data_IF_612231542881
#
_entry.id   IF_612231542881
#
_cell.length_a   1.000
_cell.length_b   1.000
_cell.length_c   1.000
_cell.angle_alpha   90.00
_cell.angle_beta   90.00
_cell.angle_gamma   90.00
#
_symmetry.space_group_name_H-M   'P 1'
#
loop_
_entity.id
_entity.type
_entity.pdbx_description
1 polymer ?
#
# COMPACT_ATOMS: atom_id res chain seq x y z
N UNK A 1 11.47 -10.40 -2.94
CA UNK A 1 10.35 -9.93 -4.18
C UNK A 1 9.37 -8.92 -3.53
N UNK A 2 9.28 -7.45 -3.78
CA UNK A 2 9.50 -6.20 -3.27
C UNK A 2 8.13 -5.86 -3.58
N UNK A 3 7.41 -5.58 -2.71
CA UNK A 3 6.22 -4.78 -2.34
C UNK A 3 5.42 -4.02 -3.71
N UNK A 4 6.11 -3.55 -4.52
CA UNK A 4 5.89 -2.78 -5.82
C UNK A 4 5.82 -3.78 -6.81
N UNK A 5 6.70 -4.94 -7.17
CA UNK A 5 6.42 -6.26 -7.91
C UNK A 5 5.14 -6.84 -7.13
N UNK A 6 4.81 -7.04 -6.03
CA UNK A 6 3.35 -7.57 -5.49
C UNK A 6 2.18 -6.83 -5.94
N UNK A 7 2.15 -5.17 -5.64
CA UNK A 7 1.43 -4.30 -6.21
C UNK A 7 1.35 -4.34 -7.50
N UNK A 8 2.14 -4.77 -8.75
CA UNK A 8 2.02 -4.36 -10.34
C UNK A 8 1.38 -5.59 -10.56
N UNK A 9 2.03 -6.79 -9.95
CA UNK A 9 1.69 -8.04 -10.43
C UNK A 9 -0.26 -8.14 -9.83
N UNK A 10 -0.50 -7.75 -9.03
CA UNK A 10 -1.96 -7.66 -8.30
C UNK A 10 -3.06 -6.65 -9.87
N UNK A 11 -2.21 -5.55 -10.13
CA UNK A 11 -2.60 -4.71 -11.01
C UNK A 11 -2.97 -4.95 -12.65
N UNK A 12 -2.00 -5.76 -12.78
CA UNK A 12 -1.55 -6.67 -14.07
C UNK A 12 -2.48 -7.47 -14.12
N UNK A 13 -3.07 -8.41 -13.29
CA UNK A 13 -3.78 -9.42 -13.47
C UNK A 13 -5.22 -8.97 -13.14
N UNK A 14 -5.81 -7.91 -12.89
CA UNK A 14 -6.98 -7.16 -12.71
C UNK A 14 -7.90 -7.85 -11.65
N UNK A 15 -6.67 -8.21 -10.51
CA UNK A 15 -7.55 -8.57 -9.42
C UNK A 15 -7.92 -6.91 -8.80
N UNK A 16 -7.10 -6.17 -8.96
CA UNK A 16 -7.97 -4.93 -7.97
C UNK A 16 -7.54 -4.09 -9.18
N UNK A 17 -8.21 -2.88 -9.29
CA UNK A 17 -8.31 -1.30 -9.73
C UNK A 17 -7.65 -0.57 -9.38
N UNK A 18 -7.44 0.02 -8.12
CA UNK A 18 -7.15 0.65 -7.74
C UNK A 18 -6.18 0.89 -6.59
N UNK A 19 -5.21 -0.32 -6.72
CA UNK A 19 -3.77 -0.40 -5.84
C UNK A 19 -4.39 -1.48 -4.53
N UNK A 20 -3.19 -1.51 -3.57
CA UNK A 20 -3.83 -2.24 -2.60
C UNK A 20 -3.03 -1.79 -1.31
N UNK A 21 -4.19 -2.25 -0.09
CA UNK A 21 -3.71 -1.70 1.03
C UNK A 21 -2.20 -1.47 2.16
N UNK A 22 -1.99 -0.98 2.44
CA UNK A 22 -0.88 -0.71 3.01
C UNK A 22 -0.53 -1.79 4.42
N UNK A 23 -1.40 -2.64 5.06
CA UNK A 23 -1.50 -3.67 5.84
C UNK A 23 -0.93 -4.82 4.68
N UNK A 24 -1.48 -4.82 3.75
CA UNK A 24 -1.55 -6.44 2.68
C UNK A 24 -0.22 -6.13 2.22
N UNK A 25 0.21 -4.90 1.98
CA UNK A 25 1.42 -5.47 0.67
C UNK A 25 2.64 -5.12 2.48
N UNK A 26 2.77 -4.86 3.31
CA UNK A 26 3.49 -5.01 4.46
C UNK A 26 3.50 -6.55 5.15
N UNK A 27 2.01 -7.25 4.94
CA UNK A 27 1.83 -8.55 5.05
C UNK A 27 2.44 -9.32 4.35
N UNK A 28 2.29 -8.93 2.96
CA UNK A 28 3.11 -10.28 1.85
C UNK A 28 4.39 -10.20 2.11
N UNK A 29 4.87 -9.65 2.85
CA UNK A 29 6.69 -9.68 2.55
C UNK A 29 6.54 -10.70 3.78
N UNK A 30 6.16 -11.25 4.66
CA UNK A 30 5.67 -12.43 5.95
C UNK A 30 5.62 -14.05 4.97
N UNK A 31 4.84 -13.50 3.97
CA UNK A 31 4.77 -14.79 2.84
C UNK A 31 6.00 -15.08 1.97
N UNK A 32 6.26 -14.28 1.51
CA UNK A 32 7.22 -14.01 0.72
C UNK A 32 9.28 -14.20 1.14
N UNK A 33 9.41 -13.91 2.12
CA UNK A 33 10.61 -13.65 3.09
C UNK A 33 9.82 -13.93 4.67
N UNK A 34 9.92 -15.00 4.87
CA UNK A 34 9.28 -15.63 5.94
C UNK A 34 10.11 -15.74 7.39
N UNK A 35 11.23 -15.64 6.88
CA UNK A 35 12.18 -15.63 7.62
C UNK A 35 12.83 -14.48 7.97
N UNK A 36 12.37 -13.24 7.78
CA UNK A 36 12.82 -11.83 7.45
C UNK A 36 11.88 -11.29 8.26
N UNK A 37 11.96 -10.23 9.83
CA UNK A 37 11.23 -9.77 10.43
C UNK A 37 10.01 -8.62 9.03
N UNK A 38 8.93 -8.74 10.09
CA UNK A 38 7.61 -7.61 9.51
C UNK A 38 8.21 -6.62 9.38
N UNK A 39 8.05 -5.64 8.03
CA UNK A 39 8.52 -3.75 8.30
C UNK A 39 7.90 -3.27 8.79
N UNK A 40 7.72 -2.17 9.49
CA UNK A 40 7.31 -1.32 10.32
C UNK A 40 6.53 -0.76 9.45
N UNK A 41 5.41 0.46 9.43
CA UNK A 41 5.02 1.23 8.85
C UNK A 41 6.07 2.62 8.77
N UNK A 42 6.61 3.28 9.83
CA UNK A 42 7.83 3.58 9.19
C UNK A 42 8.50 3.20 8.76
N UNK A 43 9.20 1.99 7.98
CA UNK A 43 10.20 1.67 7.57
C UNK A 43 9.18 1.56 5.97
N UNK A 44 8.34 1.07 5.82
CA UNK A 44 7.64 1.02 4.25
C UNK A 44 7.53 2.60 3.84
N UNK A 45 6.89 3.30 5.10
CA UNK A 45 6.20 4.57 4.09
C UNK A 45 7.76 5.46 3.62
N UNK A 46 8.41 4.81 4.94
CA UNK A 46 9.94 6.18 4.49
C UNK A 46 10.37 5.56 2.75
N UNK A 47 10.75 4.01 2.94
CA UNK A 47 10.60 3.32 1.37
C UNK A 47 10.23 4.27 0.30
N UNK A 48 8.98 3.95 0.46
CA UNK A 48 7.80 4.20 -0.63
C UNK A 48 8.49 5.95 -0.48
N UNK A 49 8.43 7.10 -0.15
CA UNK A 49 9.17 8.06 0.20
C UNK A 49 10.28 8.66 -1.07
N UNK A 50 11.50 7.34 -0.74
CA UNK A 50 12.44 7.77 -1.05
C UNK A 50 12.45 6.88 -2.59
N UNK A 51 11.97 6.23 -2.92
CA UNK A 51 12.33 5.72 -3.70
C UNK A 51 11.23 6.03 -4.94
N UNK A 52 11.62 5.56 -6.59
CA UNK A 52 11.14 5.74 -7.39
C UNK A 52 10.03 4.21 -7.92
N UNK A 53 9.25 4.21 -8.71
CA UNK A 53 7.98 5.47 -9.16
C UNK A 53 7.12 6.03 -7.89
N UNK A 54 6.93 7.38 -8.33
CA UNK A 54 6.04 7.85 -7.49
C UNK A 54 4.80 7.15 -6.84
N UNK A 55 4.18 6.85 -5.59
CA UNK A 55 3.11 6.24 -5.37
C UNK A 55 2.00 7.05 -4.97
N UNK A 56 1.31 6.91 -5.57
CA UNK A 56 -0.01 7.58 -5.07
C UNK A 56 -0.76 7.11 -3.50
N UNK A 57 -1.59 7.49 -2.94
CA UNK A 57 -1.85 7.53 -1.72
C UNK A 57 -3.15 7.81 -1.52
N UNK A 58 -4.20 6.89 -1.01
CA UNK A 58 -5.73 7.22 -0.91
C UNK A 58 -6.50 6.58 0.28
N UNK A 59 -7.44 7.07 1.05
CA UNK A 59 -8.33 6.76 2.11
C UNK A 59 -9.43 6.36 1.20
N UNK A 60 -10.05 5.00 1.58
CA UNK A 60 -10.91 3.86 0.68
C UNK A 60 -11.95 3.52 2.24
N UNK A 61 -13.00 4.64 2.09
CA UNK A 61 -13.94 4.58 2.72
C UNK A 61 -14.88 3.52 3.05
N UNK A 62 -14.89 2.27 2.13
CA UNK A 62 -15.74 1.40 1.93
C UNK A 62 -14.64 0.24 2.50
N UNK A 63 -13.33 -0.10 2.20
CA UNK A 63 -12.60 -0.95 3.28
C UNK A 63 -12.04 -0.26 3.97
N UNK A 64 -12.28 1.27 4.96
CA UNK A 64 -11.70 1.33 5.75
C UNK A 64 -10.18 1.52 5.68
N UNK A 65 -9.62 1.46 4.89
CA UNK A 65 -8.11 1.52 4.52
C UNK A 65 -7.30 2.60 3.32
N UNK A 66 -6.37 2.47 3.64
CA UNK A 66 -5.35 3.25 2.75
C UNK A 66 -5.02 2.56 1.90
N UNK A 67 -5.14 3.03 0.44
CA UNK A 67 -4.70 2.47 -1.01
C UNK A 67 -3.26 3.09 -1.45
N UNK A 68 -2.77 2.11 -1.65
CA UNK A 68 -0.91 2.70 -2.44
C UNK A 68 -1.29 2.23 -3.89
N UNK A 69 -1.43 2.77 -4.98
CA UNK A 69 -1.05 2.43 -6.27
C UNK A 69 -0.24 3.09 -6.93
N UNK A 70 0.95 2.49 -7.64
CA UNK A 70 1.40 3.06 -8.90
C UNK A 70 0.93 4.84 -9.90
N UNK A 71 1.70 5.60 -9.91
CA UNK A 71 0.80 6.78 -10.72
C UNK A 71 1.23 6.61 -12.05
N UNK A 72 0.61 6.79 -12.94
CA UNK A 72 0.33 6.68 -14.63
C UNK A 72 1.70 8.28 -14.65
N UNK A 73 1.71 7.85 -16.00
CA UNK A 73 2.42 9.01 -16.38
C UNK A 73 1.22 10.14 -16.32
N UNK A 74 0.38 10.22 -16.95
CA UNK A 74 -0.76 11.59 -16.58
C UNK A 74 -0.31 11.99 -15.60
N UNK A 75 -0.57 11.11 -14.03
CA UNK A 75 -0.44 11.57 -12.74
C UNK A 75 0.55 11.84 -12.24
N UNK A 76 1.61 11.76 -12.41
CA UNK A 76 2.96 12.27 -12.42
C UNK A 76 3.26 13.66 -13.32
N UNK A 77 2.34 13.83 -14.37
CA UNK A 77 2.54 15.09 -14.80
C UNK A 77 1.55 15.99 -14.07
N UNK A 78 0.49 15.82 -13.14
CA UNK A 78 -0.42 16.45 -12.63
C UNK A 78 -0.14 16.32 -10.72
N UNK A 79 1.00 15.74 -10.37
CA UNK A 79 1.12 15.58 -9.17
C UNK A 79 1.81 16.84 -8.57
N UNK A 80 2.03 17.70 -8.91
CA UNK A 80 2.42 19.32 -8.29
C UNK A 80 1.00 19.90 -8.01
N UNK A 81 -0.12 19.18 -8.10
CA UNK A 81 -1.83 19.94 -7.57
C UNK A 81 -1.99 19.05 -6.32
N UNK A 82 -1.46 18.17 -6.42
CA UNK A 82 -1.32 16.97 -5.22
C UNK A 82 0.04 17.78 -3.58
N UNK A 83 -0.76 16.82 -2.84
CA UNK A 83 0.40 17.02 -1.53
C UNK A 83 1.12 15.79 -1.94
N UNK A 84 2.63 16.05 -1.67
CA UNK A 84 3.24 15.15 -2.17
C UNK A 84 4.64 15.32 -0.93
N UNK A 85 4.89 14.14 -0.17
CA UNK A 85 5.91 13.63 0.16
C UNK A 85 7.07 12.67 0.04
N UNK A 86 8.20 13.62 -0.74
CA UNK A 86 9.01 12.91 -1.46
C UNK A 86 8.53 12.04 -2.76
N UNK A 87 8.48 10.57 -2.35
CA UNK A 87 7.90 9.75 -4.01
C UNK A 87 6.37 9.61 -3.39
N UNK A 88 6.02 9.83 -1.99
CA UNK A 88 4.48 9.61 -1.76
C UNK A 88 3.86 10.77 -2.09
N UNK A 89 2.33 10.73 -2.29
CA UNK A 89 1.92 11.41 -3.18
C UNK A 89 0.19 11.47 -2.88
N UNK A 90 -0.23 12.39 -2.06
CA UNK A 90 -1.71 11.97 -1.81
C UNK A 90 -2.99 12.87 -2.79
N UNK A 91 -3.60 11.76 -3.00
CA UNK A 91 -4.69 12.20 -4.31
C UNK A 91 -5.92 12.57 -3.44
N UNK A 92 -6.04 12.72 -2.30
CA UNK A 92 -7.46 12.60 -1.21
C UNK A 92 -6.93 14.03 -0.48
N UNK A 93 -8.12 14.18 0.41
CA UNK A 93 -8.09 15.06 1.20
C UNK A 93 -7.78 14.59 2.66
N UNK A 94 -7.15 12.86 2.67
CA UNK A 94 -6.69 12.19 4.17
C UNK A 94 -4.94 13.07 4.44
N UNK A 95 -4.41 13.13 5.26
CA UNK A 95 -3.56 14.32 5.66
C UNK A 95 -3.69 15.21 5.78
N UNK A 96 -4.59 15.96 5.75
CA UNK A 96 -5.01 17.28 5.53
C UNK A 96 -4.10 18.49 6.01
N UNK A 97 -4.03 18.05 7.31
CA UNK A 97 -3.23 18.76 8.06
C UNK A 97 -1.80 18.34 8.59
N UNK A 98 -1.29 17.32 8.03
CA UNK A 98 0.41 16.68 7.97
C UNK A 98 0.96 18.12 7.22
N UNK A 99 2.53 18.30 7.73
CA UNK A 99 3.59 19.05 7.27
C UNK A 99 4.81 18.42 7.03
N UNK A 100 4.48 16.62 7.25
CA UNK A 100 5.87 16.17 6.59
C UNK A 100 5.61 14.71 6.83
N UNK A 101 6.49 14.12 6.39
CA UNK A 101 6.35 12.16 6.09
C UNK A 101 6.08 11.70 7.56
N UNK A 102 6.30 12.15 8.59
CA UNK A 102 6.98 12.08 10.05
C UNK A 102 5.33 12.27 10.75
N UNK A 103 4.55 13.14 9.95
CA UNK A 103 3.30 13.38 10.81
C UNK A 103 1.90 12.27 9.56
N UNK A 104 2.46 11.97 8.74
CA UNK A 104 2.04 10.48 7.76
C UNK A 104 1.94 9.32 8.76
N UNK A 105 3.56 8.80 8.83
CA UNK A 105 3.98 8.13 9.34
C UNK A 105 3.36 7.58 10.70
N UNK A 106 3.26 8.77 12.10
CA UNK A 106 2.55 8.69 13.09
C UNK A 106 1.28 8.52 13.12
N UNK A 107 0.30 9.46 11.74
CA UNK A 107 -0.97 8.97 11.88
C UNK A 107 -1.27 7.16 11.23
N UNK A 108 -0.89 6.85 10.32
CA UNK A 108 -0.85 5.70 10.06
C UNK A 108 -0.59 4.05 10.90
N UNK A 109 1.05 4.91 11.72
CA UNK A 109 1.03 4.43 13.08
C UNK A 109 -0.19 4.16 14.41
N UNK A 110 -0.97 5.22 14.71
CA UNK A 110 -1.66 5.17 15.22
C UNK A 110 -3.18 3.98 14.81
N UNK A 111 -3.34 4.13 13.83
CA UNK A 111 -4.39 3.80 12.97
C UNK A 111 -4.29 1.92 12.33
N UNK A 112 -2.93 1.64 12.26
CA UNK A 112 -2.52 0.48 11.26
C UNK A 112 -1.73 -0.67 12.03
N UNK A 113 -0.90 -0.38 13.31
CA UNK A 113 0.17 -0.97 14.13
C UNK A 113 -0.92 -2.15 14.54
N UNK A 114 -1.78 -2.07 15.36
CA UNK A 114 -2.80 -3.14 16.02
C UNK A 114 -2.96 -4.27 14.94
N UNK A 115 -3.49 -4.10 13.41
CA UNK A 115 -3.91 -4.65 13.01
C UNK A 115 -2.55 -5.47 11.90
N UNK A 116 -1.24 -4.42 11.76
CA UNK A 116 -0.23 -5.40 11.55
C UNK A 116 0.92 -6.03 12.20
N UNK A 117 0.60 -6.06 14.25
CA UNK A 117 1.02 -6.83 15.16
C UNK A 117 -0.14 -7.74 15.28
N UNK A 118 -1.47 -7.73 15.29
CA UNK A 118 -2.64 -9.10 15.19
C UNK A 118 -2.60 -10.06 14.34
N UNK A 119 -1.66 -9.46 12.96
CA UNK A 119 -1.90 -10.51 11.90
C UNK A 119 -3.22 -10.40 10.80
N UNK A 120 -2.91 -9.45 9.82
CA UNK A 120 -3.75 -9.44 8.64
C UNK A 120 -3.40 -10.51 8.06
N UNK A 121 -3.23 -11.71 8.63
CA UNK A 121 -2.93 -13.03 7.68
C UNK A 121 -4.45 -13.15 7.31
N UNK A 122 -5.41 -12.99 7.88
CA UNK A 122 -6.57 -13.36 7.36
C UNK A 122 -7.19 -13.02 6.38
N UNK A 123 -6.83 -11.82 5.77
CA UNK A 123 -7.10 -10.84 4.32
C UNK A 123 -6.19 -11.74 3.40
N UNK A 124 -4.93 -11.59 3.75
CA UNK A 124 -3.80 -12.13 2.65
C UNK A 124 -4.56 -13.82 2.37
N UNK A 125 -4.96 -14.44 3.22
CA UNK A 125 -5.29 -16.15 2.93
C UNK A 125 -6.57 -15.92 2.50
N UNK A 126 -7.58 -14.79 2.68
CA UNK A 126 -9.24 -14.83 1.90
C UNK A 126 -8.91 -14.65 0.56
N UNK A 127 -7.99 -13.03 0.09
CA UNK A 127 -7.19 -13.26 -1.24
C UNK A 127 -6.73 -14.34 -2.07
N UNK A 128 -5.52 -14.61 -1.55
CA UNK A 128 -4.77 -16.09 -1.72
C UNK A 128 -5.72 -16.85 -2.20
N UNK A 129 -7.08 -16.89 -1.31
CA UNK A 129 -7.82 -19.02 -1.55
C UNK A 129 -8.80 -18.45 -2.65
N UNK A 130 -9.25 -16.96 -2.82
CA UNK A 130 -9.91 -16.34 -4.22
C UNK A 130 -8.93 -16.71 -5.09
N UNK A 131 -7.69 -16.38 -5.15
CA UNK A 131 -6.84 -16.18 -6.50
C UNK A 131 -6.53 -18.02 -6.70
N UNK A 132 -6.31 -18.41 -5.88
CA UNK A 132 -5.90 -20.60 -6.01
C UNK A 132 -7.30 -20.50 -7.02
N UNK A 133 -8.68 -20.49 -6.47
CA UNK A 133 -10.17 -20.80 -7.28
C UNK A 133 -10.23 -20.58 -8.39
N UNK A 134 -9.53 -19.09 -8.96
CA UNK A 134 -9.82 -18.52 -10.26
C UNK A 134 -8.96 -19.89 -11.13
N UNK A 135 -7.44 -20.46 -11.10
CA UNK A 135 -7.10 -21.03 -11.76
C UNK A 135 -7.70 -22.58 -11.95
N UNK A 136 -8.94 -23.20 -11.52
CA UNK A 136 -10.03 -24.21 -11.83
C UNK A 136 -10.86 -24.14 -12.06
N UNK A 137 -11.18 -23.16 -13.09
CA UNK A 137 -12.06 -22.54 -14.06
C UNK A 137 -12.24 -22.07 -15.10
N UNK A 138 -10.71 -22.34 -15.70
CA UNK A 138 -10.41 -21.99 -17.08
C UNK A 138 -9.98 -23.10 -18.04
#
# INVERSE_FOLDING_TARGET
>A
MDWLDVLEYFLEKGYVDNGLTIPFLIGSKSVLEPDEPLQSIKEFITEISENEPPISLMSCGKVHHYILSPMDSYDIDMRHIYRNFGNLVIIDDSFKDAKSIDDIISELDTELSDEIEEGIIQELVEVGTLMMNQKYYR
#
